data_IF_703781223777
#
_entry.id   IF_703781223777
#
_cell.length_a   1.000
_cell.length_b   1.000
_cell.length_c   1.000
_cell.angle_alpha   90.00
_cell.angle_beta   90.00
_cell.angle_gamma   90.00
#
_symmetry.space_group_name_H-M   'P 1'
#
loop_
_entity.id
_entity.type
_entity.pdbx_description
1 polymer ?
#
# COMPACT_ATOMS: atom_id res chain seq x y z
N UNK A 1 15.68 11.44 -10.58
CA UNK A 1 15.18 10.47 -9.61
C UNK A 1 14.01 10.19 -8.96
N UNK A 2 12.82 10.57 -9.65
CA UNK A 2 11.61 10.77 -8.62
C UNK A 2 11.58 9.61 -8.52
N UNK A 3 10.95 9.79 -6.62
CA UNK A 3 10.25 8.80 -6.15
C UNK A 3 8.84 9.25 -5.67
N UNK A 4 8.13 8.24 -5.45
CA UNK A 4 6.84 7.88 -4.93
C UNK A 4 6.68 6.91 -4.14
N UNK A 5 6.27 7.38 -2.77
CA UNK A 5 6.21 7.17 -1.25
C UNK A 5 4.51 6.50 -0.98
N UNK A 6 3.96 5.17 -1.00
CA UNK A 6 2.93 5.18 -0.64
C UNK A 6 2.82 4.63 1.23
N UNK A 7 1.95 5.72 1.85
CA UNK A 7 1.53 5.14 2.99
C UNK A 7 0.53 4.93 3.34
N UNK A 8 0.70 3.20 3.42
CA UNK A 8 -0.62 2.92 4.08
C UNK A 8 -0.77 1.66 5.22
N UNK A 9 -2.09 1.27 5.43
CA UNK A 9 -1.54 -0.45 6.31
C UNK A 9 -1.19 -0.88 5.48
N UNK A 10 -0.86 -1.98 6.12
CA UNK A 10 -0.18 -3.54 5.68
C UNK A 10 -0.79 -4.19 4.24
N UNK A 11 -0.15 -3.96 3.08
CA UNK A 11 -1.06 -4.45 1.89
C UNK A 11 0.11 -5.49 1.77
N UNK A 12 -0.68 -6.61 1.12
CA UNK A 12 -0.21 -7.68 0.64
C UNK A 12 0.66 -7.92 -0.69
N UNK A 13 1.12 -8.55 -0.97
CA UNK A 13 2.64 -8.47 -2.01
C UNK A 13 1.99 -8.94 -3.44
N UNK A 14 0.78 -8.70 -3.83
CA UNK A 14 -0.06 -8.82 -4.98
C UNK A 14 -0.31 -7.07 -5.16
N UNK A 15 -1.32 -6.87 -4.16
CA UNK A 15 -1.40 -5.38 -3.96
C UNK A 15 -0.22 -4.13 -4.08
N UNK A 16 1.27 -4.42 -4.24
CA UNK A 16 2.21 -3.66 -4.01
C UNK A 16 2.59 -3.92 -5.49
N UNK A 17 2.66 -5.13 -6.07
CA UNK A 17 2.97 -5.30 -7.44
C UNK A 17 2.14 -4.51 -8.39
N UNK A 18 0.65 -4.23 -8.13
CA UNK A 18 -0.53 -3.71 -9.14
C UNK A 18 -0.15 -2.51 -8.85
N UNK A 19 -0.26 -1.77 -7.46
CA UNK A 19 0.18 -0.05 -7.48
C UNK A 19 1.25 0.27 -7.98
N UNK A 20 2.52 -0.94 -7.76
CA UNK A 20 3.61 -0.02 -8.22
C UNK A 20 3.75 -0.25 -9.83
N UNK A 21 3.21 -0.52 -10.55
CA UNK A 21 2.86 -0.75 -11.87
C UNK A 21 1.92 0.20 -12.28
N UNK A 22 0.83 0.17 -11.46
CA UNK A 22 0.26 1.62 -12.05
C UNK A 22 0.75 2.87 -11.85
N UNK A 23 1.20 3.22 -10.26
CA UNK A 23 1.38 4.47 -9.97
C UNK A 23 3.05 4.75 -11.01
N UNK A 24 3.29 4.24 -10.84
CA UNK A 24 4.86 4.31 -11.85
C UNK A 24 4.57 4.32 -13.39
N UNK A 25 3.43 3.80 -13.39
CA UNK A 25 3.57 3.86 -15.27
C UNK A 25 2.31 5.46 -15.40
N UNK A 26 1.72 5.93 -14.59
CA UNK A 26 0.99 7.31 -14.60
C UNK A 26 2.14 8.49 -14.42
N UNK A 27 3.16 7.68 -13.64
CA UNK A 27 4.17 8.89 -13.35
C UNK A 27 5.06 9.13 -14.59
N UNK A 28 5.20 8.29 -15.41
CA UNK A 28 6.37 7.77 -16.44
C UNK A 28 5.52 8.87 -17.37
N UNK A 29 4.10 8.46 -17.90
CA UNK A 29 3.55 8.87 -19.01
C UNK A 29 3.20 10.66 -19.06
N UNK A 30 2.98 11.44 -17.51
CA UNK A 30 3.01 12.60 -17.06
C UNK A 30 3.97 13.16 -18.07
N UNK A 31 5.47 12.50 -17.13
CA UNK A 31 6.67 13.14 -16.72
C UNK A 31 7.57 12.79 -17.45
N UNK A 32 7.12 12.04 -18.11
CA UNK A 32 8.17 11.54 -19.70
C UNK A 32 9.16 10.93 -19.02
N UNK A 33 9.71 10.45 -17.82
CA UNK A 33 10.61 9.82 -17.52
C UNK A 33 10.46 8.23 -17.69
N UNK A 34 11.43 7.64 -17.69
CA UNK A 34 11.62 6.17 -18.14
C UNK A 34 11.18 5.66 -16.52
N UNK A 35 10.10 4.43 -17.12
CA UNK A 35 9.51 3.35 -15.95
C UNK A 35 10.54 3.00 -15.15
N UNK A 36 11.93 2.78 -15.63
CA UNK A 36 13.20 2.49 -14.74
C UNK A 36 14.12 2.97 -13.64
N UNK A 37 13.64 4.48 -14.21
CA UNK A 37 14.12 5.95 -13.22
C UNK A 37 13.14 6.43 -12.29
N UNK A 38 12.07 5.75 -12.03
CA UNK A 38 11.37 5.60 -11.40
C UNK A 38 11.05 4.80 -10.24
N UNK A 39 11.49 5.23 -9.13
CA UNK A 39 11.14 4.69 -7.68
C UNK A 39 10.25 4.60 -6.71
N UNK A 40 9.61 3.54 -6.40
CA UNK A 40 8.21 3.59 -5.63
C UNK A 40 8.63 2.58 -4.06
N UNK A 41 8.10 3.33 -3.22
CA UNK A 41 8.34 3.21 -2.14
C UNK A 41 7.41 2.54 -0.55
N UNK A 42 7.12 1.64 -0.51
CA UNK A 42 6.41 1.25 0.21
C UNK A 42 6.11 1.01 2.00
N UNK A 43 5.41 2.30 2.43
CA UNK A 43 5.11 2.47 3.82
C UNK A 43 4.96 2.28 4.77
N UNK A 44 4.30 0.77 4.79
CA UNK A 44 3.43 -0.09 5.88
C UNK A 44 3.09 0.17 7.18
N UNK A 45 1.77 0.46 7.67
CA UNK A 45 1.94 0.57 8.98
C UNK A 45 0.94 -0.66 9.65
N UNK A 46 1.23 -1.25 10.61
CA UNK A 46 0.02 -2.23 11.32
C UNK A 46 -1.16 -1.51 11.66
N UNK A 47 -1.84 -2.10 11.97
CA UNK A 47 -3.69 -2.03 12.96
C UNK A 47 -3.29 -1.22 13.99
N UNK A 48 -2.11 -1.35 14.72
CA UNK A 48 -1.86 -0.78 15.99
C UNK A 48 -1.26 0.73 15.83
N UNK A 49 -0.74 0.79 14.56
CA UNK A 49 0.12 2.07 14.08
C UNK A 49 -0.60 2.80 13.86
N UNK A 50 -1.35 3.07 13.17
CA UNK A 50 -2.64 3.88 12.70
C UNK A 50 -4.30 4.17 13.43
N UNK A 51 -4.33 5.50 13.50
CA UNK A 51 -5.99 5.89 14.00
C UNK A 51 -6.94 6.83 13.05
N UNK A 52 -7.86 7.44 13.07
CA UNK A 52 -8.87 7.33 11.85
C UNK A 52 -9.86 7.70 13.28
N UNK A 53 -10.62 9.02 13.16
CA UNK A 53 -11.91 9.57 13.46
C UNK A 53 -11.44 9.36 15.68
N UNK A 54 -10.44 9.78 15.70
CA UNK A 54 -9.84 9.38 17.11
C UNK A 54 -9.73 8.13 17.84
N UNK A 55 -9.75 7.00 16.66
CA UNK A 55 -9.88 5.87 17.36
C UNK A 55 -9.08 4.96 16.64
N UNK A 56 -8.07 3.98 17.43
CA UNK A 56 -7.12 3.24 17.07
C UNK A 56 -8.02 2.33 15.35
N UNK A 57 -7.09 1.57 14.50
CA UNK A 57 -7.58 0.75 13.64
C UNK A 57 -7.58 -0.47 14.28
N UNK A 58 -7.10 -0.96 14.88
CA UNK A 58 -7.35 -2.12 16.00
C UNK A 58 -8.70 -2.29 16.33
N UNK A 59 -9.41 -0.98 16.76
CA UNK A 59 -10.05 -1.06 17.63
C UNK A 59 -12.11 -1.36 16.67
N UNK A 60 -11.30 -1.22 15.38
CA UNK A 60 -12.54 -0.89 14.42
C UNK A 60 -11.79 -1.60 12.55
N UNK A 61 -11.07 -3.10 12.99
CA UNK A 61 -10.36 -3.38 11.43
C UNK A 61 -11.34 -3.53 10.74
N UNK A 62 -10.78 -3.13 8.83
CA UNK A 62 -11.63 -2.79 8.14
C UNK A 62 -12.31 -4.30 7.91
N UNK A 63 -13.60 -4.28 7.32
CA UNK A 63 -14.57 -6.02 7.33
C UNK A 63 -13.55 -5.77 5.78
N UNK A 64 -13.52 -5.08 4.78
CA UNK A 64 -13.69 -5.51 3.66
C UNK A 64 -11.95 -5.20 2.74
N UNK A 65 -11.63 -4.72 3.41
CA UNK A 65 -9.80 -4.31 3.33
C UNK A 65 -9.30 -5.87 2.89
N UNK A 66 -8.83 -6.07 2.42
CA UNK A 66 -7.86 -7.63 2.38
C UNK A 66 -6.59 -6.56 2.59
N UNK A 67 -5.57 -6.77 3.66
CA UNK A 67 -4.49 -6.24 4.06
C UNK A 67 -3.71 -7.64 4.17
N UNK A 68 -2.44 -7.56 4.78
CA UNK A 68 -1.90 -8.58 5.66
C UNK A 68 -2.76 -8.83 6.53
N UNK A 69 -3.42 -8.28 7.59
CA UNK A 69 -4.07 -8.59 8.66
C UNK A 69 -5.36 -9.03 8.48
N UNK A 70 -6.08 -8.97 7.33
CA UNK A 70 -7.12 -10.16 7.30
C UNK A 70 -7.20 -11.36 6.33
N UNK A 71 -5.83 -11.66 5.90
CA UNK A 71 -5.65 -12.90 5.10
C UNK A 71 -6.03 -13.91 5.78
N UNK A 72 -7.22 -14.31 6.18
CA UNK A 72 -7.24 -15.57 7.07
C UNK A 72 -6.36 -16.58 6.37
N UNK A 73 -5.50 -17.23 7.81
CA UNK A 73 -4.92 -18.37 7.24
C UNK A 73 -5.36 -19.63 6.67
N UNK A 74 -5.08 -19.69 5.54
CA UNK A 74 -5.62 -21.15 5.00
C UNK A 74 -5.43 -22.25 6.09
N UNK A 75 -6.17 -22.72 6.63
CA UNK A 75 -5.58 -23.90 7.87
C UNK A 75 -5.51 -23.44 9.17
N UNK A 76 -6.54 -23.70 9.63
CA UNK A 76 -7.63 -24.27 11.10
C UNK A 76 -8.85 -24.77 11.04
#
# INVERSE_FOLDING_TARGET
MPAITIQSLELTDEQKEILADKYITIFSEISKVPKDRIYLFFDGYTLDNAACNGEMFSKHPPKLAVGKFSQQKQGE
#
